data_IF_385448437630
#
_entry.id   IF_385448437630
#
_cell.length_a   1.000
_cell.length_b   1.000
_cell.length_c   1.000
_cell.angle_alpha   90.00
_cell.angle_beta   90.00
_cell.angle_gamma   90.00
#
_symmetry.space_group_name_H-M   'P 1'
#
loop_
_entity.id
_entity.type
_entity.pdbx_description
1 polymer ?
#
# COMPACT_ATOMS: atom_id res chain seq x y z
N UNK A 1 -5.03 7.06 -23.01
CA UNK A 1 -4.68 6.75 -21.56
C UNK A 1 -5.52 6.80 -20.95
N UNK A 2 -5.92 5.30 -20.10
CA UNK A 2 -6.82 5.24 -18.80
C UNK A 2 -6.17 5.27 -17.55
N UNK A 3 -6.48 5.79 -16.47
CA UNK A 3 -5.94 6.11 -15.42
C UNK A 3 -7.42 5.65 -14.22
N UNK A 4 -6.60 4.42 -13.25
CA UNK A 4 -8.21 3.80 -12.67
C UNK A 4 -7.84 4.53 -11.06
N UNK A 5 -9.13 5.08 -10.51
CA UNK A 5 -8.67 5.20 -9.10
C UNK A 5 -9.69 4.17 -8.28
N UNK A 6 -8.89 3.34 -7.19
CA UNK A 6 -9.55 2.92 -6.55
C UNK A 6 -9.39 3.48 -5.17
N UNK A 7 -10.57 3.33 -4.33
CA UNK A 7 -10.62 3.63 -3.18
C UNK A 7 -9.61 2.56 -1.60
N UNK A 8 -10.37 2.82 -0.81
CA UNK A 8 -9.45 2.24 0.57
C UNK A 8 -8.81 0.72 0.09
N UNK A 9 -7.83 0.14 0.52
CA UNK A 9 -7.53 -0.78 -0.18
C UNK A 9 -7.08 -1.50 1.65
N UNK A 10 -8.04 -2.43 1.92
CA UNK A 10 -7.62 -3.04 3.60
C UNK A 10 -8.20 -4.47 2.92
N UNK A 11 -6.78 -5.30 4.00
CA UNK A 11 -6.47 -6.25 3.38
C UNK A 11 -6.98 -7.21 4.58
N UNK A 12 -7.76 -8.52 4.33
CA UNK A 12 -8.12 -9.58 5.47
C UNK A 12 -7.55 -10.74 4.67
N UNK A 13 -7.32 -10.85 2.87
CA UNK A 13 -6.86 -11.86 3.03
C UNK A 13 -5.73 -11.78 1.94
N UNK A 14 -5.27 -12.82 1.00
CA UNK A 14 -4.12 -13.14 -0.10
C UNK A 14 -4.54 -13.60 -1.09
N UNK A 15 -3.57 -13.58 -1.92
CA UNK A 15 -4.05 -14.06 -3.40
C UNK A 15 -5.18 -12.81 -3.83
N UNK A 16 -5.03 -11.75 -3.87
CA UNK A 16 -6.06 -10.78 -4.87
C UNK A 16 -5.99 -10.89 -6.42
N UNK A 17 -5.50 -11.08 -7.09
CA UNK A 17 -5.56 -11.38 -8.32
C UNK A 17 -6.55 -13.05 -8.56
N UNK A 18 -6.62 -14.01 -7.87
CA UNK A 18 -7.43 -14.78 -7.97
C UNK A 18 -8.82 -14.81 -7.03
N UNK A 19 -8.93 -13.75 -6.39
CA UNK A 19 -9.98 -13.24 -5.50
C UNK A 19 -10.98 -12.60 -6.13
N UNK A 20 -10.29 -11.32 -7.01
CA UNK A 20 -11.24 -10.37 -7.99
C UNK A 20 -11.70 -11.17 -9.28
N UNK A 21 -12.69 -10.61 -9.66
CA UNK A 21 -13.50 -10.56 -10.89
C UNK A 21 -12.41 -10.31 -11.39
N UNK A 22 -12.62 -11.85 -12.83
CA UNK A 22 -11.58 -11.16 -13.86
C UNK A 22 -11.40 -10.05 -14.90
N UNK A 23 -12.86 -9.39 -14.61
CA UNK A 23 -12.78 -8.25 -15.19
C UNK A 23 -12.74 -6.61 -14.74
N UNK A 24 -12.35 -6.76 -13.21
CA UNK A 24 -11.64 -6.21 -12.46
C UNK A 24 -9.64 -6.22 -12.56
N UNK A 25 -9.55 -7.29 -13.03
CA UNK A 25 -8.18 -7.67 -12.92
C UNK A 25 -7.98 -7.12 -14.12
N UNK A 26 -8.55 -7.45 -15.12
CA UNK A 26 -8.43 -6.93 -16.68
C UNK A 26 -8.29 -5.37 -16.66
N UNK A 27 -9.29 -4.64 -16.15
CA UNK A 27 -8.91 -3.21 -15.97
C UNK A 27 -7.80 -3.04 -15.31
N UNK A 28 -7.80 -3.24 -14.15
CA UNK A 28 -6.46 -2.73 -13.73
C UNK A 28 -5.05 -2.79 -14.51
N UNK A 29 -4.98 -4.02 -15.16
CA UNK A 29 -3.64 -4.48 -15.59
C UNK A 29 -3.49 -3.59 -16.83
N UNK A 30 -4.78 -3.49 -17.70
CA UNK A 30 -4.44 -2.76 -18.81
C UNK A 30 -4.77 -1.07 -18.77
N UNK A 31 -4.76 -1.35 -17.62
CA UNK A 31 -4.52 0.67 -17.75
C UNK A 31 -3.01 0.89 -17.19
N UNK A 32 -2.91 2.56 -17.61
CA UNK A 32 -1.72 3.39 -17.89
C UNK A 32 -1.52 3.67 -17.08
N UNK A 33 -2.19 3.77 -15.53
CA UNK A 33 -1.72 4.30 -13.67
C UNK A 33 -3.16 3.72 -13.46
N UNK A 34 -2.76 3.19 -12.68
CA UNK A 34 -3.81 2.44 -11.00
C UNK A 34 -3.39 3.37 -9.52
N UNK A 35 -4.03 4.16 -9.19
CA UNK A 35 -4.24 4.78 -8.09
C UNK A 35 -4.63 4.07 -6.96
N UNK A 36 -4.24 4.36 -5.61
CA UNK A 36 -5.58 3.54 -4.29
C UNK A 36 -4.69 4.01 -2.90
N UNK A 37 -5.81 4.17 -2.20
CA UNK A 37 -5.41 4.35 -0.73
C UNK A 37 -4.94 2.99 0.19
N UNK A 38 -3.73 3.02 0.61
CA UNK A 38 -3.37 1.96 1.19
C UNK A 38 -4.01 2.08 3.12
N UNK A 39 -4.53 2.17 3.15
CA UNK A 39 -5.21 1.89 4.62
C UNK A 39 -4.26 0.88 5.42
N UNK A 40 -3.18 0.53 5.87
CA UNK A 40 -2.29 -0.26 6.13
C UNK A 40 -1.09 0.06 6.34
N UNK A 41 -0.04 -0.33 7.17
CA UNK A 41 1.15 -0.27 7.18
C UNK A 41 2.37 -1.48 6.99
N UNK A 42 3.05 -1.91 6.39
CA UNK A 42 4.21 -2.87 6.69
C UNK A 42 5.36 -2.76 7.15
N UNK A 43 5.18 -2.71 8.43
CA UNK A 43 6.36 -2.94 9.64
C UNK A 43 6.92 -4.27 9.10
N UNK A 44 8.30 -4.09 9.71
CA UNK A 44 9.22 -5.29 9.57
C UNK A 44 8.66 -6.45 10.99
N UNK A 45 8.90 -7.71 11.00
CA UNK A 45 8.35 -8.33 11.89
C UNK A 45 8.63 -7.96 13.43
N UNK A 46 9.43 -7.42 13.90
CA UNK A 46 10.23 -6.65 14.89
C UNK A 46 10.10 -5.58 15.41
N UNK A 47 9.26 -4.62 14.27
CA UNK A 47 9.22 -3.36 15.03
C UNK A 47 7.97 -3.22 15.81
N UNK A 48 8.02 -2.56 16.73
CA UNK A 48 7.14 -2.82 18.14
C UNK A 48 5.69 -1.23 17.53
N UNK A 49 4.69 -1.71 17.82
CA UNK A 49 3.49 -1.17 17.25
C UNK A 49 3.46 0.14 18.33
N UNK A 50 3.05 1.37 17.47
CA UNK A 50 2.97 2.58 18.33
C UNK A 50 1.74 2.63 19.24
N UNK A 51 1.04 3.90 19.50
CA UNK A 51 0.65 4.56 20.67
C UNK A 51 -1.34 4.07 19.69
N UNK A 52 -1.50 3.49 19.04
CA UNK A 52 -2.91 3.30 18.66
C UNK A 52 -3.35 2.10 19.11
N UNK A 53 -5.44 2.72 19.14
CA UNK A 53 -6.21 1.20 19.48
C UNK A 53 -6.15 0.71 18.76
N UNK A 54 -6.17 0.96 17.17
CA UNK A 54 -6.61 -0.14 16.26
C UNK A 54 -5.03 -0.04 15.11
N UNK A 55 -4.14 -1.19 15.24
CA UNK A 55 -3.13 -1.37 14.31
C UNK A 55 -3.79 -2.38 13.19
N UNK A 56 -3.48 -1.35 11.90
CA UNK A 56 -3.60 -2.23 11.04
C UNK A 56 -2.24 -2.31 10.13
N UNK A 57 -1.64 -3.83 10.38
CA UNK A 57 -0.57 -3.83 9.76
C UNK A 57 -0.63 -4.96 8.25
N UNK A 58 -0.08 -5.80 7.65
CA UNK A 58 0.46 -6.66 6.84
C UNK A 58 1.78 -6.55 6.49
N UNK A 59 1.94 -8.18 5.99
CA UNK A 59 2.85 -8.65 5.51
C UNK A 59 3.33 -7.74 4.62
N UNK A 60 5.00 -7.50 4.24
CA UNK A 60 5.51 -6.72 3.47
C UNK A 60 5.25 -7.37 1.80
N UNK A 61 5.07 -8.90 1.61
CA UNK A 61 4.39 -9.10 0.30
C UNK A 61 3.50 -8.80 0.21
N UNK A 62 2.37 -8.62 0.69
CA UNK A 62 0.98 -8.02 -0.17
C UNK A 62 1.45 -6.54 -1.24
N UNK A 63 2.35 -6.22 -1.10
CA UNK A 63 3.23 -5.12 -2.12
C UNK A 63 3.27 -5.67 -3.76
N UNK A 64 3.77 -6.70 -3.00
CA UNK A 64 3.87 -7.75 -4.84
C UNK A 64 2.22 -7.91 -5.38
N UNK A 65 1.59 -8.38 -4.41
CA UNK A 65 0.00 -8.52 -4.59
C UNK A 65 -0.18 -7.29 -5.71
N UNK A 66 0.06 -5.96 -4.89
CA UNK A 66 -0.52 -4.96 -5.41
C UNK A 66 0.18 -4.69 -6.82
N UNK A 67 1.32 -4.60 -7.05
CA UNK A 67 2.51 -4.56 -8.52
C UNK A 67 1.87 -5.60 -9.53
N UNK A 68 1.70 -6.82 -9.37
CA UNK A 68 0.89 -8.06 -10.01
C UNK A 68 -0.60 -7.26 -10.56
N UNK A 69 -1.25 -6.13 -9.91
CA UNK A 69 -2.82 -5.61 -10.16
C UNK A 69 -2.11 -4.81 -10.68
N UNK A 70 -0.94 -4.38 -10.96
CA UNK A 70 -0.83 -2.42 -11.84
C UNK A 70 -0.86 -1.46 -10.69
N UNK A 71 -1.17 -1.99 -9.41
CA UNK A 71 -1.19 -0.66 -8.47
C UNK A 71 0.23 -0.24 -7.98
N UNK A 72 0.68 0.74 -8.78
CA UNK A 72 1.86 1.52 -8.23
C UNK A 72 1.96 2.19 -8.05
N UNK A 73 0.85 3.47 -7.88
CA UNK A 73 0.48 5.16 -7.09
C UNK A 73 0.04 4.86 -5.85
N UNK A 74 0.85 4.76 -4.76
CA UNK A 74 -0.52 4.40 -3.70
C UNK A 74 -0.07 5.46 -2.47
N UNK A 75 -1.73 6.15 -1.45
CA UNK A 75 -1.12 6.82 -1.09
C UNK A 75 -1.27 6.44 0.31
N UNK A 76 -0.06 6.69 1.22
CA UNK A 76 -0.16 6.24 2.34
C UNK A 76 -0.63 7.29 3.56
N UNK A 77 -1.47 8.61 3.28
CA UNK A 77 -1.62 9.59 3.46
C UNK A 77 -2.81 9.19 4.47
N UNK A 78 -3.20 8.19 5.49
CA UNK A 78 -4.38 8.40 6.03
C UNK A 78 -3.42 7.86 7.83
N UNK A 79 -5.30 7.65 8.51
CA UNK A 79 -4.59 7.02 10.08
C UNK A 79 -3.50 5.95 10.43
N UNK A 80 -3.82 4.88 9.54
CA UNK A 80 -2.86 4.07 9.62
C UNK A 80 -1.69 3.96 9.41
N UNK A 81 -1.15 5.08 8.47
CA UNK A 81 0.26 5.28 8.80
C UNK A 81 1.22 5.34 9.77
N UNK A 82 1.20 5.89 10.57
CA UNK A 82 1.99 5.73 11.86
C UNK A 82 1.61 4.38 13.12
N UNK A 83 0.65 3.71 12.77
CA UNK A 83 0.27 2.56 13.48
C UNK A 83 1.47 1.92 14.27
N UNK A 84 2.51 1.95 13.46
CA UNK A 84 4.01 1.24 14.02
C UNK A 84 4.99 2.39 14.22
N UNK A 85 4.14 3.67 14.61
CA UNK A 85 5.42 4.74 14.92
C UNK A 85 6.43 4.96 13.77
N UNK A 86 6.89 6.16 13.69
CA UNK A 86 7.70 6.30 12.46
C UNK A 86 8.61 5.50 12.30
N UNK A 87 9.32 4.34 12.67
CA UNK A 87 9.81 3.54 11.98
C UNK A 87 8.94 2.95 11.39
N UNK A 88 8.17 2.09 11.70
CA UNK A 88 6.93 1.46 10.40
C UNK A 88 7.14 2.44 9.68
N UNK A 89 6.09 3.01 9.69
CA UNK A 89 6.41 4.30 8.42
C UNK A 89 7.41 4.38 7.77
N UNK A 90 8.95 4.25 7.77
CA UNK A 90 9.65 4.31 7.24
C UNK A 90 9.79 2.88 6.49
N UNK A 91 9.89 2.30 7.07
CA UNK A 91 9.58 0.65 6.94
C UNK A 91 9.18 0.64 5.48
N UNK A 92 7.67 0.88 5.92
CA UNK A 92 6.23 0.57 4.49
C UNK A 92 6.59 1.41 3.26
N UNK A 93 7.63 2.84 3.72
CA UNK A 93 8.24 3.48 2.21
C UNK A 93 8.88 2.72 1.66
N UNK A 94 10.43 2.13 2.43
CA UNK A 94 11.32 1.38 1.88
C UNK A 94 10.59 0.10 1.48
N UNK A 95 9.85 -0.30 1.65
CA UNK A 95 9.62 -1.86 1.16
C UNK A 95 8.60 -1.00 0.04
N UNK A 96 7.57 -0.16 -0.41
CA UNK A 96 7.25 -0.02 -1.35
C UNK A 96 7.98 0.59 -2.79
N UNK A 97 9.15 1.04 -2.35
CA UNK A 97 10.20 1.80 -3.38
C UNK A 97 10.54 0.85 -4.05
N UNK A 98 11.12 -0.66 -3.06
CA UNK A 98 11.79 -1.64 -3.56
C UNK A 98 11.26 -2.68 -4.17
N UNK A 99 9.65 -1.90 -4.11
CA UNK A 99 9.18 -3.25 -5.56
C UNK A 99 8.25 -2.26 -6.84
N UNK A 100 9.14 -1.11 -6.93
CA UNK A 100 8.35 0.28 -8.10
C UNK A 100 6.95 0.83 -7.37
N UNK A 101 6.53 0.59 -6.22
CA UNK A 101 5.33 1.51 -5.75
C UNK A 101 5.68 2.73 -5.21
N UNK A 102 5.23 3.79 -6.12
CA UNK A 102 5.27 5.56 -6.01
C UNK A 102 4.57 5.63 -4.55
N UNK A 103 4.86 6.16 -3.37
CA UNK A 103 4.43 6.13 -2.29
C UNK A 103 3.95 7.37 -2.44
N UNK A 104 2.93 8.14 -2.00
CA UNK A 104 2.56 9.77 -1.95
C UNK A 104 1.88 10.01 -0.31
N UNK A 105 1.91 11.25 -0.35
CA UNK A 105 1.71 11.70 1.18
C UNK A 105 2.40 11.41 2.19
N UNK A 106 3.32 10.67 1.91
CA UNK A 106 4.29 10.10 2.97
C UNK A 106 5.81 10.60 2.34
N UNK A 107 6.38 10.92 3.53
CA UNK A 107 8.34 10.75 3.20
C UNK A 107 9.31 10.71 4.44
N UNK A 108 9.97 10.83 3.82
CA UNK A 108 11.14 11.13 5.44
C UNK A 108 11.15 12.47 5.85
N UNK A 109 10.61 13.43 4.81
CA UNK A 109 11.05 15.06 4.92
C UNK A 109 9.51 15.44 4.67
N UNK A 110 9.12 16.84 4.54
CA UNK A 110 8.18 17.89 3.53
C UNK A 110 8.09 17.48 2.10
N UNK A 111 9.60 16.94 1.73
CA UNK A 111 9.71 17.35 0.16
C UNK A 111 9.43 16.05 -0.75
N UNK A 112 9.21 14.85 0.23
CA UNK A 112 9.45 13.81 0.18
C UNK A 112 7.88 13.07 -0.36
N UNK A 113 7.04 13.92 0.50
CA UNK A 113 5.35 13.37 1.05
C UNK A 113 4.64 13.76 0.15
#
# INVERSE_FOLDING_TARGET
MRVVLCGDLLFSSRNLKNRLDKRVVDLLVDADAVFANAEFSTPKRNTPPGLCMYLTSVRQDILDELTDLNIKLVSFANNHTIDYGPQGCLETIEAAEARDIIPCGVGRNLWEA
#
